data_IF_477387827842
#
_entry.id   IF_477387827842
#
_cell.length_a   1.000
_cell.length_b   1.000
_cell.length_c   1.000
_cell.angle_alpha   90.00
_cell.angle_beta   90.00
_cell.angle_gamma   90.00
#
_symmetry.space_group_name_H-M   'P 1'
#
loop_
_entity.id
_entity.type
_entity.pdbx_description
1 polymer ?
#
# COMPACT_ATOMS: atom_id res chain seq x y z
N UNK A 1 4.29 16.77 -28.68
CA UNK A 1 3.44 18.01 -28.17
C UNK A 1 3.09 16.89 -27.05
N UNK A 2 3.14 17.58 -25.91
CA UNK A 2 2.86 16.91 -24.44
C UNK A 2 1.31 17.00 -24.01
N UNK A 3 1.02 15.79 -23.73
CA UNK A 3 -0.31 15.40 -23.43
C UNK A 3 -1.16 16.96 -22.39
N UNK A 4 -0.43 17.12 -21.87
CA UNK A 4 -0.64 18.75 -20.70
C UNK A 4 -0.99 19.81 -21.44
N UNK A 5 -0.09 19.81 -22.40
CA UNK A 5 0.40 21.32 -22.94
C UNK A 5 -0.92 21.52 -24.19
N UNK A 6 -0.86 20.14 -24.70
CA UNK A 6 -2.36 20.09 -25.52
C UNK A 6 -3.53 20.40 -25.02
N UNK A 7 -4.23 20.08 -23.89
CA UNK A 7 -5.12 20.25 -22.81
C UNK A 7 -5.38 21.90 -22.49
N UNK A 8 -3.85 22.27 -21.74
CA UNK A 8 -4.04 23.93 -21.44
C UNK A 8 -4.62 24.75 -22.76
N UNK A 9 -4.11 24.59 -24.20
CA UNK A 9 -4.36 25.17 -25.36
C UNK A 9 -6.06 25.15 -25.76
N UNK A 10 -6.95 24.13 -25.28
CA UNK A 10 -8.08 23.88 -25.32
C UNK A 10 -8.94 24.75 -25.50
N UNK A 11 -10.30 25.40 -26.18
CA UNK A 11 -11.43 25.91 -25.34
C UNK A 11 -12.04 24.84 -24.98
N UNK A 12 -13.18 26.08 -23.98
CA UNK A 12 -13.79 24.88 -23.18
C UNK A 12 -14.92 24.18 -23.74
N UNK A 13 -15.30 24.62 -24.71
CA UNK A 13 -15.92 23.81 -25.89
C UNK A 13 -15.70 22.43 -26.37
N UNK A 14 -14.56 22.23 -26.39
CA UNK A 14 -13.16 21.30 -26.82
C UNK A 14 -13.19 20.21 -25.90
N UNK A 15 -12.86 20.32 -24.97
CA UNK A 15 -12.50 20.03 -23.55
C UNK A 15 -13.33 18.40 -23.44
N UNK A 16 -14.39 18.50 -23.72
CA UNK A 16 -15.44 17.38 -23.33
C UNK A 16 -15.07 16.03 -24.57
N UNK A 17 -15.24 16.89 -25.75
CA UNK A 17 -14.70 16.44 -26.91
C UNK A 17 -13.36 15.48 -26.85
N UNK A 18 -12.44 16.01 -26.63
CA UNK A 18 -11.04 15.53 -26.45
C UNK A 18 -10.83 14.77 -25.20
N UNK A 19 -11.03 14.82 -24.35
CA UNK A 19 -10.69 13.98 -22.96
C UNK A 19 -11.72 12.80 -23.23
N UNK A 20 -13.10 12.89 -24.15
CA UNK A 20 -14.11 11.24 -24.62
C UNK A 20 -13.51 10.55 -25.49
N UNK A 21 -11.88 11.22 -26.51
CA UNK A 21 -11.26 10.56 -27.00
C UNK A 21 -9.94 10.12 -26.39
N UNK A 22 -10.20 10.23 -25.43
CA UNK A 22 -8.38 9.35 -25.04
C UNK A 22 -8.52 8.19 -23.99
N UNK A 23 -8.26 7.70 -24.09
CA UNK A 23 -8.42 6.30 -23.53
C UNK A 23 -8.25 6.57 -22.10
N UNK A 24 -8.95 5.48 -21.16
CA UNK A 24 -8.99 5.85 -19.90
C UNK A 24 -7.94 6.51 -18.61
N UNK A 25 -6.63 4.93 -19.41
CA UNK A 25 -5.22 5.86 -18.45
C UNK A 25 -4.94 7.20 -18.64
N UNK A 26 -5.02 7.43 -19.78
CA UNK A 26 -4.62 9.08 -19.89
C UNK A 26 -5.76 10.19 -19.49
N UNK A 27 -6.91 9.91 -19.59
CA UNK A 27 -8.04 10.51 -18.78
C UNK A 27 -7.22 10.66 -17.27
N UNK A 28 -7.53 9.39 -16.67
CA UNK A 28 -7.01 9.49 -15.26
C UNK A 28 -5.66 10.35 -14.89
N UNK A 29 -4.49 10.02 -15.78
CA UNK A 29 -3.42 11.06 -15.41
C UNK A 29 -3.51 12.34 -15.74
N UNK A 30 -4.57 12.82 -16.49
CA UNK A 30 -4.26 14.34 -16.84
C UNK A 30 -5.32 14.83 -16.08
N UNK A 31 -6.11 14.32 -15.41
CA UNK A 31 -7.27 14.50 -14.17
C UNK A 31 -6.23 14.79 -12.83
N UNK A 32 -5.46 13.52 -12.70
CA UNK A 32 -4.45 14.00 -11.45
C UNK A 32 -3.33 14.46 -11.90
N UNK A 33 -2.69 14.61 -13.11
CA UNK A 33 -1.61 15.77 -13.09
C UNK A 33 -1.79 17.23 -13.03
N UNK A 34 -3.64 17.49 -13.25
CA UNK A 34 -3.73 19.03 -13.31
C UNK A 34 -4.58 19.17 -11.85
N UNK A 35 -5.49 18.26 -11.50
CA UNK A 35 -6.61 18.47 -10.40
C UNK A 35 -6.47 17.84 -9.02
N UNK A 36 -5.28 17.00 -9.26
CA UNK A 36 -5.18 16.66 -7.98
C UNK A 36 -5.10 17.02 -6.60
N UNK A 37 -4.72 18.03 -6.92
CA UNK A 37 -4.87 18.96 -5.48
C UNK A 37 -5.90 19.71 -4.95
N UNK A 38 -6.56 19.96 -5.93
CA UNK A 38 -8.03 20.79 -5.58
C UNK A 38 -8.85 19.94 -5.51
N UNK A 39 -9.07 18.83 -6.00
CA UNK A 39 -9.73 17.10 -5.44
C UNK A 39 -9.84 17.61 -4.62
N UNK A 40 -8.25 16.70 -3.51
CA UNK A 40 -8.09 15.96 -2.22
C UNK A 40 -8.44 17.54 -1.36
N UNK A 41 -8.10 18.80 -1.67
CA UNK A 41 -8.78 20.22 -0.38
C UNK A 41 -10.03 19.51 -0.52
N UNK A 42 -10.69 19.68 -1.48
CA UNK A 42 -12.30 19.62 -1.59
C UNK A 42 -12.53 18.46 -0.62
N UNK A 43 -11.93 16.96 -0.99
CA UNK A 43 -12.34 15.64 -0.54
C UNK A 43 -12.60 16.06 0.98
N UNK A 44 -11.08 16.38 1.43
CA UNK A 44 -10.89 16.91 2.83
C UNK A 44 -11.50 17.99 3.54
N UNK A 45 -11.90 19.06 3.09
CA UNK A 45 -12.57 19.67 3.36
C UNK A 45 -13.96 19.26 3.68
N UNK A 46 -14.75 18.31 3.21
CA UNK A 46 -15.94 17.63 3.22
C UNK A 46 -16.15 16.81 4.12
N UNK A 47 -15.19 15.83 4.49
CA UNK A 47 -15.06 15.06 5.15
C UNK A 47 -14.53 15.41 6.40
N UNK A 48 -13.78 16.07 6.75
CA UNK A 48 -13.29 16.99 7.96
C UNK A 48 -14.76 17.46 9.34
N UNK A 49 -15.88 17.96 8.18
CA UNK A 49 -17.07 18.42 8.90
C UNK A 49 -18.15 17.03 9.45
N UNK A 50 -17.43 15.91 9.10
CA UNK A 50 -18.48 14.74 9.22
C UNK A 50 -17.30 13.88 10.07
N UNK A 51 -18.26 13.82 11.18
CA UNK A 51 -17.68 12.88 12.76
C UNK A 51 -17.93 10.97 12.02
N UNK A 52 -16.65 10.47 12.95
CA UNK A 52 -17.05 8.79 12.63
C UNK A 52 -17.43 8.38 11.00
N UNK A 53 -16.45 8.76 10.29
CA UNK A 53 -16.76 7.66 8.82
C UNK A 53 -15.34 7.14 8.58
N UNK A 54 -15.57 5.97 8.67
CA UNK A 54 -14.13 5.07 8.64
C UNK A 54 -13.25 5.14 6.43
N UNK A 55 -13.40 6.37 6.22
CA UNK A 55 -13.05 6.46 4.95
C UNK A 55 -11.73 7.32 5.13
N UNK A 56 -10.57 7.24 4.64
CA UNK A 56 -9.47 8.22 4.06
C UNK A 56 -10.03 8.75 2.90
N UNK A 57 -9.57 10.50 2.63
CA UNK A 57 -9.37 11.33 1.83
C UNK A 57 -9.03 10.34 0.09
N UNK A 58 -7.61 9.85 0.49
CA UNK A 58 -6.75 8.92 -0.50
C UNK A 58 -8.13 8.06 -1.32
N UNK A 59 -8.97 6.93 -0.12
CA UNK A 59 -9.88 6.06 -0.90
C UNK A 59 -11.17 6.86 -2.00
N UNK A 60 -11.40 7.86 -1.33
CA UNK A 60 -12.39 8.80 -1.94
C UNK A 60 -11.92 9.51 -2.95
N UNK A 61 -10.27 9.92 -3.21
CA UNK A 61 -10.18 9.87 -4.14
C UNK A 61 -9.42 9.17 -5.18
N UNK A 62 -9.51 7.76 -4.65
CA UNK A 62 -9.05 6.71 -5.80
C UNK A 62 -10.16 6.33 -6.59
N UNK A 63 -10.89 6.04 -5.57
CA UNK A 63 -12.47 5.44 -6.06
C UNK A 63 -12.87 6.88 -7.38
N UNK A 64 -12.62 8.01 -7.03
CA UNK A 64 -13.18 9.51 -8.09
C UNK A 64 -12.52 9.13 -9.22
N UNK A 65 -11.26 8.94 -9.06
CA UNK A 65 -10.10 8.59 -10.58
C UNK A 65 -10.73 7.62 -10.87
N UNK A 66 -11.64 5.94 -10.49
CA UNK A 66 -11.82 5.05 -10.95
C UNK A 66 -13.12 5.62 -11.97
N UNK A 67 -14.02 6.57 -11.84
CA UNK A 67 -15.09 6.91 -12.27
C UNK A 67 -15.09 7.94 -12.87
N UNK A 68 -14.01 8.52 -13.76
CA UNK A 68 -13.29 9.60 -14.52
C UNK A 68 -13.89 9.39 -16.00
N UNK A 69 -13.59 8.42 -16.37
CA UNK A 69 -14.44 8.11 -18.07
C UNK A 69 -16.53 8.85 -17.61
N UNK A 70 -16.63 8.14 -16.63
CA UNK A 70 -18.48 8.31 -16.64
C UNK A 70 -18.48 10.04 -16.43
N UNK A 71 -17.73 10.57 -15.43
CA UNK A 71 -17.73 11.85 -15.14
C UNK A 71 -17.84 12.90 -16.48
N UNK A 72 -16.36 12.66 -17.18
CA UNK A 72 -16.49 12.93 -18.35
C UNK A 72 -17.50 13.10 -19.35
N UNK A 73 -18.03 11.86 -19.45
CA UNK A 73 -19.56 11.62 -20.50
C UNK A 73 -20.26 12.38 -20.50
N UNK A 74 -20.38 12.81 -19.33
CA UNK A 74 -21.86 13.93 -18.16
C UNK A 74 -21.25 15.12 -18.17
N UNK A 75 -19.87 15.94 -19.12
CA UNK A 75 -19.78 17.23 -19.15
C UNK A 75 -20.33 17.63 -20.00
N UNK A 76 -20.69 19.38 -19.89
CA UNK A 76 -21.47 19.87 -20.98
C UNK A 76 -21.50 20.58 -21.22
N UNK A 77 -20.37 21.62 -21.96
CA UNK A 77 -19.97 22.45 -22.60
C UNK A 77 -20.68 23.38 -22.85
N UNK A 78 -21.91 23.12 -23.68
CA UNK A 78 -23.05 23.96 -23.50
C UNK A 78 -23.75 24.87 -22.56
N UNK A 79 -23.24 24.56 -21.28
CA UNK A 79 -23.96 24.40 -20.23
C UNK A 79 -22.80 25.98 -19.44
N UNK A 80 -22.06 26.33 -20.22
CA UNK A 80 -21.46 27.30 -20.20
C UNK A 80 -20.33 27.11 -18.77
N UNK A 81 -20.34 26.18 -17.81
CA UNK A 81 -19.33 25.94 -16.77
C UNK A 81 -18.40 25.65 -17.51
N UNK A 82 -16.86 25.42 -16.78
CA UNK A 82 -15.99 25.61 -17.70
C UNK A 82 -15.89 24.18 -16.86
N UNK A 83 -15.12 22.94 -17.48
CA UNK A 83 -14.73 21.62 -17.22
C UNK A 83 -13.74 21.83 -15.28
N UNK A 84 -13.28 22.74 -15.32
CA UNK A 84 -12.81 22.50 -13.92
C UNK A 84 -13.65 22.47 -12.67
N UNK A 85 -15.05 23.44 -13.29
CA UNK A 85 -15.77 23.94 -12.00
C UNK A 85 -16.59 22.29 -12.05
N UNK A 86 -17.49 22.07 -13.10
CA UNK A 86 -17.85 20.63 -13.22
C UNK A 86 -17.37 19.41 -12.35
N UNK A 87 -15.39 19.36 -12.90
CA UNK A 87 -14.61 18.12 -12.11
C UNK A 87 -15.19 18.52 -10.94
N UNK A 88 -14.31 19.58 -10.28
CA UNK A 88 -15.06 19.84 -8.87
C UNK A 88 -16.05 20.03 -7.74
N UNK A 89 -17.11 20.30 -8.45
CA UNK A 89 -18.83 19.97 -8.53
C UNK A 89 -18.94 18.72 -8.05
N UNK A 90 -18.81 17.98 -9.49
CA UNK A 90 -18.75 16.49 -9.09
C UNK A 90 -18.15 15.78 -8.21
N UNK A 91 -17.24 16.28 -7.47
CA UNK A 91 -16.72 15.29 -6.96
C UNK A 91 -16.90 15.59 -5.26
N UNK A 92 -16.93 16.95 -5.38
CA UNK A 92 -18.13 17.30 -4.39
C UNK A 92 -19.45 16.28 -4.04
N UNK A 93 -20.38 16.02 -5.12
CA UNK A 93 -21.25 15.41 -4.89
C UNK A 93 -20.91 13.80 -5.02
N UNK A 94 -19.65 13.25 -5.04
CA UNK A 94 -19.51 11.71 -5.11
C UNK A 94 -18.90 11.69 -3.51
N UNK A 95 -18.06 12.77 -2.81
CA UNK A 95 -17.87 12.69 -1.69
C UNK A 95 -19.10 12.79 -1.04
N UNK A 96 -20.14 13.29 -1.15
CA UNK A 96 -21.24 13.50 -0.29
C UNK A 96 -22.19 12.32 -0.66
N UNK A 97 -21.92 11.41 -1.58
CA UNK A 97 -22.71 10.29 -1.86
C UNK A 97 -22.30 9.02 -1.01
N UNK A 98 -20.40 9.38 -1.15
CA UNK A 98 -20.05 8.56 -0.24
C UNK A 98 -19.92 8.39 1.11
N UNK A 99 -20.18 9.63 1.88
CA UNK A 99 -20.60 10.10 3.27
C UNK A 99 -21.77 9.70 3.81
N UNK A 100 -23.17 9.49 3.10
CA UNK A 100 -24.39 9.40 3.08
C UNK A 100 -24.48 8.01 2.88
N UNK A 101 -23.84 7.16 1.87
CA UNK A 101 -24.16 5.70 1.94
C UNK A 101 -23.07 4.95 3.12
N UNK A 102 -22.78 5.46 4.12
CA UNK A 102 -21.80 5.53 5.52
C UNK A 102 -22.94 5.44 6.33
N UNK A 103 -23.73 7.02 7.05
CA UNK A 103 -23.91 7.24 7.26
C UNK A 103 -25.59 6.70 7.41
N UNK A 104 -25.70 5.98 6.45
CA UNK A 104 -27.02 4.91 6.62
C UNK A 104 -27.22 4.22 7.49
N UNK A 105 -27.97 4.16 8.68
CA UNK A 105 -28.12 3.43 9.70
C UNK A 105 -27.50 1.94 10.01
N UNK A 106 -27.67 1.35 8.80
CA UNK A 106 -27.27 0.11 8.61
C UNK A 106 -25.95 -0.56 8.89
N UNK A 107 -24.92 0.90 8.43
CA UNK A 107 -23.66 0.72 8.78
C UNK A 107 -22.77 1.76 9.63
N UNK A 108 -23.75 2.93 10.44
CA UNK A 108 -23.29 3.61 11.08
C UNK A 108 -22.97 3.31 12.23
N UNK A 109 -21.46 3.02 12.23
CA UNK A 109 -20.93 2.07 13.42
C UNK A 109 -20.73 3.48 13.89
N UNK A 110 -21.31 3.31 15.41
CA UNK A 110 -20.57 3.83 16.75
C UNK A 110 -19.43 3.99 17.29
N UNK A 111 -18.58 3.80 16.41
CA UNK A 111 -17.15 3.44 16.86
C UNK A 111 -16.66 4.50 18.35
N UNK A 112 -17.48 3.80 19.27
CA UNK A 112 -16.59 4.30 20.78
C UNK A 112 -15.63 4.25 20.70
N UNK A 113 -14.98 5.11 21.12
CA UNK A 113 -13.13 5.38 20.78
C UNK A 113 -13.21 4.42 22.24
N UNK A 114 -12.48 2.87 22.06
CA UNK A 114 -11.94 2.28 22.54
C UNK A 114 -10.83 3.04 23.74
N UNK A 115 -11.22 3.03 25.10
CA UNK A 115 -10.72 4.21 26.16
C UNK A 115 -9.43 3.48 26.05
N UNK A 116 -8.03 4.17 26.05
CA UNK A 116 -6.33 4.02 25.95
C UNK A 116 -6.29 2.74 26.92
N UNK A 117 -7.57 2.79 28.00
CA UNK A 117 -6.96 1.89 29.18
C UNK A 117 -7.63 0.72 29.71
N UNK A 118 -8.13 0.31 27.93
CA UNK A 118 -8.37 -1.10 27.91
C UNK A 118 -7.94 -2.07 26.66
N UNK A 119 -6.43 -1.21 26.35
CA UNK A 119 -5.86 -2.10 25.41
C UNK A 119 -4.65 -2.44 26.47
N UNK A 120 -4.79 -3.72 26.88
CA UNK A 120 -4.13 -4.51 27.03
C UNK A 120 -2.78 -4.84 26.03
N UNK A 121 -1.85 -4.34 26.44
CA UNK A 121 -0.61 -4.70 25.87
C UNK A 121 0.29 -5.69 26.39
N UNK A 122 -0.21 -7.10 25.45
CA UNK A 122 0.14 -8.35 25.80
C UNK A 122 1.12 -8.54 25.10
N UNK A 123 2.52 -8.63 26.22
CA UNK A 123 3.99 -9.25 25.49
C UNK A 123 4.10 -10.36 25.21
N UNK A 124 4.14 -10.44 24.04
CA UNK A 124 4.18 -11.83 22.82
C UNK A 124 5.55 -11.68 23.24
N UNK A 125 6.12 -12.70 24.32
CA UNK A 125 7.61 -12.77 24.86
C UNK A 125 8.36 -13.72 23.50
N UNK A 126 7.75 -14.30 22.70
CA UNK A 126 7.77 -15.38 21.24
C UNK A 126 7.81 -14.87 20.41
N UNK A 127 7.01 -13.55 19.94
CA UNK A 127 6.81 -13.01 18.58
C UNK A 127 8.13 -13.27 17.55
N UNK A 128 9.13 -12.93 18.26
CA UNK A 128 10.53 -12.71 17.02
C UNK A 128 10.82 -14.28 17.35
N UNK A 129 10.75 -15.21 17.89
CA UNK A 129 10.94 -16.43 17.68
C UNK A 129 10.22 -17.42 16.59
N UNK A 130 8.98 -17.05 16.64
CA UNK A 130 7.86 -17.00 16.13
C UNK A 130 8.36 -17.11 14.80
N UNK A 131 8.45 -15.25 14.56
CA UNK A 131 8.56 -14.99 13.05
C UNK A 131 9.64 -15.80 12.42
N UNK A 132 11.12 -15.85 13.14
CA UNK A 132 12.50 -16.09 12.61
C UNK A 132 12.50 -17.26 12.27
N UNK A 133 11.44 -18.63 12.87
CA UNK A 133 10.90 -19.85 12.98
C UNK A 133 10.28 -20.11 11.57
N UNK A 134 9.28 -18.83 11.29
CA UNK A 134 8.42 -18.84 9.99
C UNK A 134 9.55 -18.62 8.96
N UNK A 135 10.55 -17.68 8.79
CA UNK A 135 10.76 -17.13 7.70
C UNK A 135 12.15 -18.17 7.77
N UNK A 136 12.67 -18.82 8.08
CA UNK A 136 13.59 -19.95 8.35
C UNK A 136 12.95 -21.06 7.23
N UNK A 137 11.44 -21.51 7.92
CA UNK A 137 10.97 -22.55 7.29
C UNK A 137 10.58 -21.87 5.60
N UNK A 138 10.40 -20.55 5.67
CA UNK A 138 9.54 -20.21 4.21
C UNK A 138 11.08 -20.31 3.36
N UNK A 139 12.26 -19.59 3.85
CA UNK A 139 13.32 -19.79 3.11
C UNK A 139 14.10 -21.46 2.31
N UNK A 140 13.94 -22.43 3.76
CA UNK A 140 13.91 -23.71 3.06
C UNK A 140 13.16 -24.29 2.14
N UNK A 141 11.75 -24.31 2.55
CA UNK A 141 10.89 -24.31 1.35
C UNK A 141 11.25 -23.40 -0.48
N UNK A 142 11.27 -22.30 -0.36
CA UNK A 142 11.43 -21.66 -1.63
C UNK A 142 13.15 -22.15 -2.11
N UNK A 143 14.02 -22.86 -0.96
CA UNK A 143 15.05 -23.17 -1.62
C UNK A 143 14.66 -24.69 -2.70
N UNK A 144 14.24 -25.36 -1.95
CA UNK A 144 14.15 -26.95 -2.02
C UNK A 144 12.67 -26.34 -3.61
N UNK A 145 12.28 -25.59 -3.41
CA UNK A 145 11.23 -25.18 -4.64
C UNK A 145 12.07 -24.61 -5.98
N UNK A 146 13.28 -24.00 -5.89
CA UNK A 146 14.19 -23.31 -6.44
C UNK A 146 15.36 -23.98 -7.23
N UNK A 147 15.85 -25.49 -6.22
CA UNK A 147 16.81 -26.14 -6.98
C UNK A 147 16.43 -27.25 -7.37
N UNK A 148 15.97 -27.69 -8.24
CA UNK A 148 16.08 -28.74 -9.31
C UNK A 148 15.56 -30.13 -8.98
N UNK A 149 15.08 -30.93 -9.28
CA UNK A 149 14.97 -32.50 -9.58
C UNK A 149 14.69 -33.26 -8.10
N UNK A 150 13.57 -33.82 -7.65
CA UNK A 150 12.84 -34.23 -6.46
C UNK A 150 13.38 -35.57 -6.16
N UNK A 151 14.16 -36.26 -6.96
CA UNK A 151 15.12 -37.81 -6.47
C UNK A 151 16.52 -37.14 -6.07
N UNK A 152 17.29 -36.25 -6.44
CA UNK A 152 18.40 -35.41 -5.79
C UNK A 152 18.49 -35.20 -4.09
N UNK A 153 17.25 -34.53 -3.90
CA UNK A 153 17.14 -33.86 -2.56
C UNK A 153 16.70 -35.20 -1.69
N UNK A 154 15.92 -35.83 -2.04
CA UNK A 154 15.59 -36.62 -1.41
C UNK A 154 16.35 -38.08 -0.46
N UNK A 155 17.68 -37.86 -1.32
CA UNK A 155 19.17 -38.75 -1.31
C UNK A 155 19.53 -38.01 -0.30
N UNK A 156 19.76 -36.87 -0.51
CA UNK A 156 20.48 -35.94 0.80
C UNK A 156 19.67 -35.26 1.82
N UNK A 157 18.67 -35.30 2.00
CA UNK A 157 17.98 -35.36 3.08
C UNK A 157 18.10 -36.37 4.33
N UNK A 158 17.91 -37.37 4.02
CA UNK A 158 17.79 -38.83 5.02
C UNK A 158 19.70 -38.74 5.46
N UNK A 159 20.89 -37.88 4.37
CA UNK A 159 21.50 -37.52 4.87
C UNK A 159 21.88 -36.15 5.93
N UNK A 160 20.82 -35.86 6.03
CA UNK A 160 21.06 -34.52 6.41
C UNK A 160 20.68 -34.40 8.13
N UNK A 161 19.66 -35.24 8.43
CA UNK A 161 18.89 -35.80 9.37
C UNK A 161 20.34 -36.39 10.52
N UNK A 162 21.27 -37.07 9.70
CA UNK A 162 21.99 -37.81 10.64
C UNK A 162 23.56 -37.48 11.04
N UNK A 163 23.95 -36.03 10.72
CA UNK A 163 25.20 -35.94 11.03
C UNK A 163 25.52 -34.73 10.92
N UNK A 164 26.32 -33.23 11.82
CA UNK A 164 26.93 -32.57 12.06
C UNK A 164 27.27 -31.48 10.93
N UNK A 165 26.44 -31.37 9.89
CA UNK A 165 26.82 -30.39 8.62
C UNK A 165 25.53 -29.54 8.52
N UNK A 166 25.16 -28.57 9.82
CA UNK A 166 24.10 -27.30 9.92
C UNK A 166 25.10 -26.34 9.11
N UNK A 167 26.41 -26.35 9.01
CA UNK A 167 27.89 -25.70 8.64
C UNK A 167 27.65 -25.20 7.36
N UNK A 168 26.78 -26.51 6.38
CA UNK A 168 26.83 -26.23 4.91
C UNK A 168 25.95 -25.27 3.94
N UNK A 169 24.88 -25.20 5.12
CA UNK A 169 23.52 -24.39 4.76
C UNK A 169 23.70 -22.71 5.00
N UNK A 170 24.77 -22.21 5.33
CA UNK A 170 24.95 -20.64 5.75
C UNK A 170 25.12 -20.00 4.49
N UNK A 171 24.19 -18.65 4.58
CA UNK A 171 24.04 -17.74 3.32
C UNK A 171 25.42 -16.87 4.05
N UNK A 172 25.84 -16.43 2.66
CA UNK A 172 27.23 -15.08 3.23
C UNK A 172 26.58 -14.36 4.63
N UNK A 173 25.71 -14.13 4.98
CA UNK A 173 25.30 -12.96 5.58
C UNK A 173 25.16 -14.23 7.19
N UNK A 174 24.83 -15.30 7.60
CA UNK A 174 24.59 -15.83 8.21
C UNK A 174 26.02 -16.57 8.73
N UNK A 175 27.22 -16.43 7.42
CA UNK A 175 28.01 -17.29 8.33
C UNK A 175 28.95 -15.46 8.67
N UNK A 176 29.11 -14.87 8.16
CA UNK A 176 29.14 -13.25 8.93
C UNK A 176 28.81 -12.84 10.10
N UNK A 177 27.55 -13.27 10.34
CA UNK A 177 26.74 -13.11 11.57
C UNK A 177 27.69 -14.03 12.38
N UNK A 178 28.04 -15.61 12.28
CA UNK A 178 28.33 -16.35 13.23
C UNK A 178 29.85 -16.01 13.45
N UNK A 179 30.69 -15.51 12.27
CA UNK A 179 32.40 -15.30 12.61
C UNK A 179 31.88 -14.34 13.11
N UNK A 180 31.19 -13.27 13.39
CA UNK A 180 31.06 -12.00 14.15
C UNK A 180 30.32 -12.18 15.65
N UNK A 181 29.60 -13.23 15.95
CA UNK A 181 29.42 -13.80 17.54
C UNK A 181 30.45 -14.72 17.66
N UNK A 182 31.15 -15.74 17.28
CA UNK A 182 32.56 -16.23 17.58
C UNK A 182 33.85 -14.97 18.27
N UNK A 183 33.89 -14.38 17.27
CA UNK A 183 34.58 -12.86 17.58
C UNK A 183 34.40 -12.46 18.46
N UNK A 184 33.62 -12.05 19.19
CA UNK A 184 32.92 -11.24 19.90
C UNK A 184 33.01 -12.40 21.50
N UNK A 185 32.61 -13.50 21.60
CA UNK A 185 33.42 -14.52 22.56
C UNK A 185 34.50 -14.36 22.68
N UNK A 186 35.09 -14.76 22.27
CA UNK A 186 36.98 -14.54 22.25
C UNK A 186 37.47 -13.00 22.84
N UNK A 187 36.65 -12.33 22.40
CA UNK A 187 37.11 -10.53 22.59
C UNK A 187 36.79 -10.63 24.49
N UNK A 188 35.82 -11.67 24.63
CA UNK A 188 35.19 -11.25 26.07
C UNK A 188 36.51 -12.45 26.74
N UNK A 189 37.03 -13.38 26.27
CA UNK A 189 38.17 -14.18 26.91
C UNK A 189 39.83 -13.45 27.16
N UNK A 190 40.01 -12.37 26.02
CA UNK A 190 41.20 -12.02 25.80
C UNK A 190 41.33 -10.77 26.72
N UNK A 191 40.00 -10.20 27.12
CA UNK A 191 40.42 -8.76 28.08
C UNK A 191 39.74 -9.57 29.96
N UNK A 192 39.36 -10.57 30.06
CA UNK A 192 39.23 -11.18 30.87
C UNK A 192 40.39 -12.11 31.72
N UNK A 193 41.53 -11.61 31.84
CA UNK A 193 42.79 -11.91 32.12
C UNK A 193 43.35 -10.75 32.23
N UNK A 194 42.79 -10.11 33.49
CA UNK A 194 44.25 -9.48 34.68
C UNK A 194 44.30 -9.99 36.14
N UNK A 195 44.51 -10.73 36.81
CA UNK A 195 44.94 -10.59 38.29
C UNK A 195 45.52 -9.72 38.43
#
# INVERSE_FOLDING_TARGET
MNLISKFNQLNQSEVGGFLSSLSFKKQVYLIDSLYKQELVITIKSILSRKFDIPLSYEDIYNEFLLKTPLIIKNFRSDKGASFKTFLLTSGKFFCLTKINYWLRNKRKINISPIPVDELFNLKDDYAELSFDNFIYQYDINLFINNQMKFDEIYRNMSKLENNKNKMRFMTGNKKNEFLHHIKKSFNYYIDGVKY
#
